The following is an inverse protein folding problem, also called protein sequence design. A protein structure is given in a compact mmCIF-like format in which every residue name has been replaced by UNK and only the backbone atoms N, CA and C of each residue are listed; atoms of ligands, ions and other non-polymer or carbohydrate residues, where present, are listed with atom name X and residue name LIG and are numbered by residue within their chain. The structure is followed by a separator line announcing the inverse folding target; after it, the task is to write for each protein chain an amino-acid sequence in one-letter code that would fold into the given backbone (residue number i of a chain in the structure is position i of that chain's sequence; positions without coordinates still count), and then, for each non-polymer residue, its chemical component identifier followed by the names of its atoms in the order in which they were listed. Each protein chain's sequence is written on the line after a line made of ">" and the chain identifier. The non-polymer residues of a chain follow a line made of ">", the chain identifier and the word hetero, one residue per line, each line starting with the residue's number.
data_IF_636926038313
#
_entry.id   IF_636926038313
#
_cell.length_a   1.000
_cell.length_b   1.000
_cell.length_c   1.000
_cell.angle_alpha   90.00
_cell.angle_beta   90.00
_cell.angle_gamma   90.00
#
_symmetry.space_group_name_H-M   'P 1'
#
loop_
_entity.id
_entity.type
_entity.pdbx_description
1 polymer ?
#
# COMPACT_ATOMS: atom_id res chain seq x y z
N UNK A 1 -25.83 7.37 -5.75
CA UNK A 1 -25.76 7.95 -4.51
C UNK A 1 -25.84 9.17 -3.87
N UNK A 2 -26.86 9.27 -2.83
CA UNK A 2 -26.21 10.95 -2.48
C UNK A 2 -25.30 11.16 -1.05
N UNK A 3 -24.81 12.02 -1.46
CA UNK A 3 -23.88 12.09 -0.44
C UNK A 3 -23.74 12.71 0.63
N UNK A 4 -25.46 12.66 1.18
CA UNK A 4 -25.88 13.28 2.27
C UNK A 4 -26.45 11.94 3.15
N UNK A 5 -26.17 10.82 2.92
CA UNK A 5 -26.69 9.46 3.59
C UNK A 5 -25.90 9.06 3.79
N UNK A 6 -25.61 8.68 5.04
CA UNK A 6 -24.19 7.61 6.13
C UNK A 6 -24.90 6.37 5.35
N UNK A 7 -23.47 5.87 5.39
CA UNK A 7 -23.74 4.27 4.48
C UNK A 7 -23.34 3.63 5.79
N UNK A 8 -24.41 2.59 6.70
CA UNK A 8 -24.50 2.31 7.80
C UNK A 8 -23.89 0.75 7.55
N UNK A 9 -22.82 0.56 8.24
CA UNK A 9 -21.65 -0.74 7.89
C UNK A 9 -22.38 -1.90 9.33
N UNK A 10 -22.58 -3.28 9.13
CA UNK A 10 -22.79 -4.43 10.00
C UNK A 10 -22.68 -4.08 11.23
N UNK A 11 -21.28 -3.94 11.19
CA UNK A 11 -21.06 -3.40 13.21
C UNK A 11 -21.40 -2.21 13.78
N UNK A 12 -22.33 -1.40 13.54
CA UNK A 12 -23.13 -0.52 13.42
C UNK A 12 -22.24 0.96 13.54
N UNK A 13 -21.18 0.93 12.67
CA UNK A 13 -20.45 1.78 12.46
C UNK A 13 -20.84 2.57 11.38
N UNK A 14 -20.61 3.88 10.89
CA UNK A 14 -20.99 4.73 10.37
C UNK A 14 -20.27 5.38 9.36
N UNK A 15 -20.18 5.72 7.93
CA UNK A 15 -19.40 6.55 7.21
C UNK A 15 -19.57 7.94 7.49
N UNK A 16 -18.93 8.83 8.06
CA UNK A 16 -19.13 10.08 8.43
C UNK A 16 -19.13 10.81 7.32
N UNK A 17 -18.14 10.82 6.11
CA UNK A 17 -18.35 12.00 5.09
C UNK A 17 -18.23 11.03 3.78
N UNK A 18 -19.46 10.36 3.65
CA UNK A 18 -19.51 9.81 2.61
C UNK A 18 -19.49 10.55 0.94
N UNK A 19 -19.33 11.68 0.90
CA UNK A 19 -19.11 12.57 0.29
C UNK A 19 -17.38 12.61 -0.45
N UNK A 20 -16.60 12.13 0.55
CA UNK A 20 -15.58 12.22 0.11
C UNK A 20 -14.72 10.55 0.02
N UNK A 21 -14.83 10.34 -1.04
CA UNK A 21 -14.00 8.85 -1.59
C UNK A 21 -12.69 8.95 -0.85
N UNK A 22 -12.43 7.57 -0.49
CA UNK A 22 -11.47 6.90 0.63
C UNK A 22 -11.50 5.06 -0.22
N UNK A 23 -10.03 4.95 -0.38
CA UNK A 23 -10.05 3.88 -0.80
C UNK A 23 -8.73 2.78 0.06
N UNK A 24 -8.89 1.58 0.45
CA UNK A 24 -7.36 1.15 1.28
C UNK A 24 -7.22 -0.28 0.02
N UNK A 25 -6.39 -0.72 0.47
CA UNK A 25 -6.13 -2.03 -0.33
C UNK A 25 -4.77 -2.16 0.38
N UNK A 26 -4.87 -3.35 0.90
CA UNK A 26 -3.97 -4.25 1.80
C UNK A 26 -3.08 -5.39 0.74
N UNK A 27 -1.96 -5.22 0.31
CA UNK A 27 -1.65 -6.45 -0.25
C UNK A 27 -0.15 -6.89 0.29
N UNK A 28 -0.27 -8.57 0.40
CA UNK A 28 0.50 -9.34 0.95
C UNK A 28 0.70 -10.27 0.44
N UNK A 29 2.22 -10.69 0.54
CA UNK A 29 2.71 -11.66 0.23
C UNK A 29 4.16 -12.63 1.03
N UNK A 30 4.36 -13.55 0.03
CA UNK A 30 5.33 -14.86 0.11
C UNK A 30 6.40 -14.12 -0.75
N UNK A 31 7.91 -13.72 -0.47
CA UNK A 31 9.32 -13.91 -0.97
C UNK A 31 9.97 -15.20 -0.81
N UNK A 32 11.52 -14.87 -1.71
CA UNK A 32 12.08 -16.39 -1.75
C UNK A 32 13.57 -15.69 -1.04
N UNK A 33 13.32 -13.97 -1.24
CA UNK A 33 14.83 -13.70 -0.49
C UNK A 33 14.34 -11.89 0.56
N UNK A 34 15.16 -11.58 1.42
CA UNK A 34 14.90 -10.39 2.00
C UNK A 34 14.63 -9.14 0.60
N UNK A 35 14.01 -8.79 1.21
CA UNK A 35 13.60 -7.19 0.29
C UNK A 35 14.42 -6.07 1.04
N UNK A 36 14.84 -5.54 0.54
CA UNK A 36 16.13 -4.47 0.49
C UNK A 36 15.78 -2.93 0.48
N UNK A 37 16.55 -1.91 1.17
CA UNK A 37 15.60 -0.55 0.84
C UNK A 37 15.45 0.25 -0.68
N UNK A 38 16.39 -0.53 -1.41
CA UNK A 38 16.86 0.15 -2.16
C UNK A 38 15.38 -0.53 -3.11
N UNK A 39 15.38 -1.64 -3.24
CA UNK A 39 13.51 -2.48 -3.58
C UNK A 39 12.55 -1.77 -2.78
N UNK A 40 12.32 -1.47 -1.74
CA UNK A 40 11.32 -0.72 -1.49
C UNK A 40 11.03 0.77 -2.01
N UNK A 41 11.96 1.55 -2.26
CA UNK A 41 12.33 2.67 -2.40
C UNK A 41 11.95 2.97 -3.85
N UNK A 42 12.65 1.68 -5.11
CA UNK A 42 12.18 1.67 -6.50
C UNK A 42 10.18 1.42 -6.45
N UNK A 43 10.32 0.41 -5.93
CA UNK A 43 8.97 -0.33 -5.74
C UNK A 43 7.47 1.13 -5.49
N UNK A 44 8.06 1.52 -4.25
CA UNK A 44 7.01 3.30 -3.86
C UNK A 44 7.07 4.24 -5.19
N UNK A 45 8.09 4.10 -5.54
CA UNK A 45 8.37 5.42 -6.90
C UNK A 45 7.58 5.04 -8.25
N UNK A 46 7.66 3.49 -8.56
CA UNK A 46 7.20 3.18 -9.22
C UNK A 46 5.44 2.77 -9.40
N UNK A 47 5.03 2.25 -8.32
CA UNK A 47 3.71 2.27 -8.08
C UNK A 47 3.01 3.55 -8.05
N UNK A 48 3.67 4.82 -7.47
CA UNK A 48 2.88 5.98 -7.83
C UNK A 48 2.57 6.34 -9.59
N UNK A 49 3.22 5.68 -10.45
CA UNK A 49 2.64 6.11 -11.67
C UNK A 49 1.95 5.03 -12.01
N UNK A 50 2.44 3.47 -11.58
CA UNK A 50 1.11 2.59 -12.09
C UNK A 50 -0.48 2.75 -11.61
N UNK A 51 -0.53 3.71 -10.32
CA UNK A 51 -1.71 4.21 -9.59
C UNK A 51 -2.21 5.71 -10.10
N UNK A 52 -1.65 6.39 -10.79
CA UNK A 52 -1.81 7.80 -11.58
C UNK A 52 -1.24 8.50 -9.89
N UNK A 53 -0.89 8.50 -9.12
CA UNK A 53 -0.69 9.35 -8.20
C UNK A 53 0.27 10.38 -8.21
N UNK A 54 0.16 11.21 -7.93
CA UNK A 54 1.29 12.73 -7.36
C UNK A 54 1.97 12.66 -6.09
N UNK A 55 3.03 12.62 -6.26
CA UNK A 55 4.19 11.90 -5.90
C UNK A 55 4.43 13.21 -4.41
N UNK A 56 4.92 13.44 -3.25
CA UNK A 56 4.47 14.66 -2.71
C UNK A 56 5.92 14.43 -1.75
N UNK A 57 6.58 13.97 -1.36
CA UNK A 57 7.55 13.25 -0.84
C UNK A 57 8.20 11.75 -1.22
N UNK A 58 9.28 11.61 -1.59
CA UNK A 58 10.67 10.67 -2.03
C UNK A 58 10.21 9.77 -1.28
N UNK A 59 10.25 8.31 -1.64
CA UNK A 59 10.24 7.58 -0.32
C UNK A 59 11.25 7.24 0.53
N UNK A 60 10.75 7.23 1.85
CA UNK A 60 11.99 7.15 3.35
C UNK A 60 11.29 6.06 3.50
N UNK A 61 12.74 5.04 3.50
CA UNK A 61 13.15 3.69 4.20
C UNK A 61 13.58 3.69 5.69
N UNK A 62 13.46 2.65 6.50
CA UNK A 62 13.95 2.57 7.62
C UNK A 62 14.21 0.88 7.80
N UNK A 63 15.02 0.63 8.59
CA UNK A 63 15.77 -0.86 8.94
C UNK A 63 15.20 -0.99 10.29
N UNK A 64 14.68 -2.06 10.52
CA UNK A 64 14.19 -2.79 11.95
C UNK A 64 14.91 -3.56 12.61
N UNK A 65 15.65 -3.50 13.72
CA UNK A 65 16.36 -4.36 13.99
C UNK A 65 15.68 -5.92 14.33
N UNK A 66 14.76 -6.16 14.31
CA UNK A 66 13.73 -7.20 14.71
C UNK A 66 13.10 -7.74 13.60
N UNK A 67 12.73 -6.96 12.67
CA UNK A 67 12.07 -7.84 11.31
C UNK A 67 12.57 -7.75 10.01
N UNK A 68 13.04 -6.38 9.32
CA UNK A 68 13.64 -6.43 8.44
C UNK A 68 13.55 -4.76 8.13
N UNK A 69 13.04 -4.56 6.66
CA UNK A 69 13.20 -3.12 6.46
C UNK A 69 11.52 -2.55 5.90
N UNK A 70 11.45 -1.38 6.40
CA UNK A 70 10.31 -0.87 6.16
C UNK A 70 10.08 1.07 5.19
N UNK A 71 9.43 1.28 4.39
CA UNK A 71 9.28 2.07 3.64
C UNK A 71 8.12 2.84 3.60
N UNK A 72 7.78 4.35 3.58
CA UNK A 72 6.39 4.61 2.78
C UNK A 72 6.93 5.62 1.87
N UNK A 73 5.97 6.41 0.90
CA UNK A 73 5.60 7.65 0.37
C UNK A 73 4.45 8.39 0.40
N UNK A 74 4.41 9.77 0.15
CA UNK A 74 3.65 10.47 0.30
C UNK A 74 2.88 11.01 -0.75
N UNK A 75 1.86 11.06 -0.57
CA UNK A 75 1.21 11.48 -2.35
C UNK A 75 0.09 12.44 -2.07
N UNK A 76 -0.28 13.63 -3.22
CA UNK A 76 -1.11 14.48 -3.00
C UNK A 76 -2.30 14.16 -2.22
N UNK A 77 -2.89 12.84 -2.58
CA UNK A 77 -4.30 11.92 -2.29
C UNK A 77 -4.13 10.74 -1.23
N UNK A 78 -2.69 11.00 -0.49
CA UNK A 78 -2.87 10.27 0.62
C UNK A 78 -1.13 9.18 1.01
N UNK A 79 -0.99 8.14 0.15
CA UNK A 79 0.24 7.49 0.24
C UNK A 79 0.23 5.78 0.46
N UNK A 80 1.27 4.96 0.57
CA UNK A 80 1.55 3.60 0.71
C UNK A 80 2.48 3.56 1.80
N UNK A 81 2.34 2.50 2.68
CA UNK A 81 3.07 2.05 3.73
C UNK A 81 3.85 0.21 3.47
N UNK A 82 5.05 0.32 3.19
CA UNK A 82 5.48 -0.53 3.01
C UNK A 82 6.37 -1.32 4.09
N UNK A 83 6.11 -3.06 4.01
CA UNK A 83 6.85 -3.62 5.41
C UNK A 83 7.03 -4.70 4.65
N UNK A 84 8.36 -4.99 5.67
CA UNK A 84 9.42 -6.27 4.21
C UNK A 84 9.63 -7.03 5.59
N UNK A 85 9.53 -8.54 5.81
CA UNK A 85 9.43 -9.11 6.98
C UNK A 85 11.07 -10.28 6.34
N UNK A 86 12.00 -10.15 6.93
CA UNK A 86 12.83 -11.20 7.09
C UNK A 86 12.75 -12.30 8.08
N UNK A 87 12.18 -12.00 8.95
CA UNK A 87 12.08 -12.62 10.36
C UNK A 87 10.57 -12.32 10.77
N UNK A 88 9.66 -13.77 11.26
CA UNK A 88 10.15 -15.01 10.98
C UNK A 88 9.89 -15.82 10.28
N UNK A 89 9.70 -14.94 8.88
CA UNK A 89 9.61 -15.15 7.96
C UNK A 89 9.68 -14.28 6.63
N UNK A 90 10.29 -14.84 5.69
CA UNK A 90 9.75 -13.78 4.38
C UNK A 90 8.44 -13.37 3.34
N UNK A 91 8.19 -12.33 4.08
CA UNK A 91 6.87 -11.93 4.00
C UNK A 91 6.91 -10.41 3.49
N UNK A 92 6.11 -9.68 2.81
CA UNK A 92 5.79 -8.56 3.04
C UNK A 92 4.37 -7.88 2.61
N UNK A 93 3.95 -6.73 3.71
CA UNK A 93 2.78 -6.16 3.19
C UNK A 93 2.79 -4.62 3.01
N UNK A 94 1.70 -4.38 2.35
CA UNK A 94 1.94 -2.85 1.90
C UNK A 94 0.52 -2.12 1.77
N UNK A 95 0.42 -1.30 2.54
CA UNK A 95 -1.10 -0.80 2.64
C UNK A 95 -1.19 0.29 1.84
N UNK A 96 -2.18 0.75 1.19
CA UNK A 96 -2.13 1.80 0.29
C UNK A 96 -3.57 2.63 0.21
N UNK A 97 -3.39 3.76 0.57
CA UNK A 97 -4.40 4.27 1.22
C UNK A 97 -4.71 5.47 0.42
N UNK A 98 -5.95 5.96 0.14
CA UNK A 98 -6.00 7.09 -1.05
C UNK A 98 -7.74 7.93 -1.14
N UNK A 99 -7.77 8.65 -0.90
CA UNK A 99 -8.74 9.79 -1.87
C UNK A 99 -9.36 9.91 -3.28
N UNK A 100 -8.42 9.19 -3.81
CA UNK A 100 -8.44 8.91 -5.19
C UNK A 100 -8.35 7.70 -5.99
N UNK A 101 -9.80 7.11 -6.58
CA UNK A 101 -10.00 5.95 -7.26
C UNK A 101 -8.58 5.10 -7.89
N UNK A 102 -8.41 3.83 -8.05
CA UNK A 102 -7.36 3.09 -8.47
C UNK A 102 -7.76 1.49 -8.50
N UNK A 103 -7.56 0.90 -9.32
CA UNK A 103 -7.35 -0.09 -9.60
C UNK A 103 -6.73 -1.45 -8.68
N UNK A 104 -7.46 -2.38 -8.13
CA UNK A 104 -7.26 -3.16 -7.05
C UNK A 104 -6.10 -4.23 -7.44
N UNK A 105 -7.03 -4.36 -8.45
CA UNK A 105 -6.32 -5.64 -9.66
C UNK A 105 -4.85 -4.89 -10.26
N UNK A 106 -4.63 -3.79 -10.47
CA UNK A 106 -3.33 -3.53 -10.91
C UNK A 106 -2.68 -3.33 -10.18
N UNK A 107 -2.54 -2.64 -8.92
CA UNK A 107 -2.06 -2.72 -7.69
C UNK A 107 -1.55 -3.73 -6.97
N UNK A 108 -2.38 -5.35 -7.13
CA UNK A 108 -2.03 -6.37 -6.42
C UNK A 108 -1.01 -6.81 -7.60
N UNK A 109 -1.53 -7.15 -8.97
CA UNK A 109 -0.84 -7.31 -10.07
C UNK A 109 0.53 -7.20 -9.82
N UNK A 110 1.10 -5.35 -10.03
CA UNK A 110 2.22 -4.83 -10.01
C UNK A 110 3.33 -5.45 -8.63
N UNK A 111 2.61 -5.46 -7.59
CA UNK A 111 2.63 -5.38 -6.32
C UNK A 111 3.63 -7.01 -6.06
N UNK A 112 2.99 -7.61 -7.28
CA UNK A 112 3.17 -9.36 -7.10
C UNK A 112 4.67 -9.46 -8.55
N UNK A 113 4.24 -8.90 -9.39
CA UNK A 113 5.63 -9.38 -10.24
C UNK A 113 6.88 -8.18 -9.96
N UNK A 114 6.16 -7.06 -9.03
CA UNK A 114 8.03 -6.46 -8.93
C UNK A 114 8.70 -7.57 -7.98
N UNK A 115 7.92 -8.05 -6.91
CA UNK A 115 8.50 -8.88 -5.93
C UNK A 115 9.11 -10.26 -6.59
N UNK A 116 8.30 -10.50 -7.61
CA UNK A 116 8.36 -12.06 -7.91
C UNK A 116 7.77 -12.78 -6.74
N UNK A 117 6.87 -12.57 -6.57
CA UNK A 117 6.29 -13.31 -4.54
C UNK A 117 5.70 -14.68 -5.46
N UNK A 118 5.70 -15.46 -4.85
CA UNK A 118 5.48 -16.44 -4.71
C UNK A 118 3.76 -17.23 -4.40
N UNK A 119 3.15 -16.37 -3.56
CA UNK A 119 1.66 -16.02 -3.25
C UNK A 119 1.44 -14.60 -2.61
N UNK A 120 0.61 -14.05 -3.36
CA UNK A 120 -0.23 -13.24 -2.95
C UNK A 120 -1.74 -13.21 -2.50
#
# INVERSE_FOLDING_TARGET
>A
MTADVPVLHANGMVDLAPEIYRQRLVVEGLVSAPISASQIEAYLAELSGVLDMVTLLQPVTHQSDTYGWAGWIHWETSGAHFYGWDQPRLFFSVDIYTCKWFSNEEAAEFTRSFFNAKKV
#
